data_IF_342158452057
#
_entry.id   IF_342158452057
#
_cell.length_a   1.000
_cell.length_b   1.000
_cell.length_c   1.000
_cell.angle_alpha   90.00
_cell.angle_beta   90.00
_cell.angle_gamma   90.00
#
_symmetry.space_group_name_H-M   'P 1'
#
loop_
_entity.id
_entity.type
_entity.pdbx_description
1 polymer ?
#
# COMPACT_ATOMS: atom_id res chain seq x y z
N UNK A 1 4.02 -15.11 -12.92
CA UNK A 1 4.73 -14.57 -11.71
C UNK A 1 3.45 -13.19 -10.94
N UNK A 2 3.92 -13.12 -9.78
CA UNK A 2 2.87 -12.83 -9.21
C UNK A 2 4.37 -11.22 -8.27
N UNK A 3 4.41 -10.07 -8.77
CA UNK A 3 4.87 -9.17 -8.51
C UNK A 3 4.85 -8.79 -6.93
N UNK A 4 5.45 -9.22 -5.75
CA UNK A 4 5.53 -8.20 -4.87
C UNK A 4 5.64 -7.11 -4.79
N UNK A 5 5.38 -5.53 -3.70
CA UNK A 5 5.78 -4.39 -3.69
C UNK A 5 4.91 -4.21 -2.37
N UNK A 6 6.41 -2.62 -2.12
CA UNK A 6 5.93 -3.09 -0.77
C UNK A 6 5.04 -1.43 -0.98
N UNK A 7 4.10 -1.29 0.41
CA UNK A 7 3.38 0.12 0.56
C UNK A 7 3.30 0.49 1.83
N UNK A 8 2.89 1.96 1.64
CA UNK A 8 3.15 2.38 3.47
C UNK A 8 1.34 2.50 3.50
N UNK A 9 1.22 1.83 4.30
CA UNK A 9 -0.16 2.23 5.10
C UNK A 9 -0.57 2.85 5.67
N UNK A 10 -1.29 3.75 5.82
CA UNK A 10 -1.88 5.17 7.10
C UNK A 10 -2.25 3.95 8.05
N UNK A 11 -1.76 5.15 9.29
CA UNK A 11 -2.67 4.62 10.39
C UNK A 11 -4.08 4.61 10.61
N UNK A 12 -4.76 5.30 9.51
CA UNK A 12 -6.00 5.81 9.64
C UNK A 12 -7.35 4.77 9.07
N UNK A 13 -6.24 3.94 8.37
CA UNK A 13 -6.75 2.73 7.07
C UNK A 13 -6.53 1.52 8.21
N UNK A 14 -7.51 0.54 7.82
CA UNK A 14 -7.62 -0.38 8.85
C UNK A 14 -7.92 -1.90 7.69
N UNK A 15 -6.48 -2.21 7.07
CA UNK A 15 -6.16 -3.03 6.39
C UNK A 15 -5.28 -4.52 7.02
N UNK A 16 -6.08 -5.31 6.47
CA UNK A 16 -5.96 -6.98 7.08
C UNK A 16 -5.54 -7.51 5.76
N UNK A 17 -4.61 -8.66 6.03
CA UNK A 17 -4.25 -9.96 5.07
C UNK A 17 -5.73 -10.05 4.25
N UNK A 18 -6.14 -10.18 2.70
CA UNK A 18 -6.36 -10.70 2.37
C UNK A 18 -7.56 -9.39 1.81
N UNK A 19 -7.27 -8.30 1.95
CA UNK A 19 -8.22 -6.96 1.59
C UNK A 19 -7.72 -6.79 0.07
N UNK A 20 -8.64 -6.16 -0.56
CA UNK A 20 -8.28 -5.61 -1.61
C UNK A 20 -7.71 -3.99 -1.79
N UNK A 21 -6.74 -3.51 -1.98
CA UNK A 21 -6.25 -2.14 -1.81
C UNK A 21 -6.33 -1.46 -3.16
N UNK A 22 -6.61 -0.14 -3.38
CA UNK A 22 -5.76 0.81 -4.78
C UNK A 22 -4.64 1.58 -3.63
N UNK A 23 -3.84 1.06 -3.96
CA UNK A 23 -2.22 2.28 -4.27
C UNK A 23 -2.05 2.87 -5.06
N UNK A 24 -1.40 3.90 -4.77
CA UNK A 24 -0.55 5.01 -5.70
C UNK A 24 0.79 5.48 -4.58
N UNK A 25 1.66 5.40 -6.34
CA UNK A 25 2.66 6.17 -6.21
C UNK A 25 2.92 7.13 -5.32
N UNK A 26 3.87 7.21 -4.30
CA UNK A 26 4.21 8.39 -3.33
C UNK A 26 6.18 8.44 -3.54
N UNK A 27 6.39 9.67 -3.22
CA UNK A 27 7.38 10.46 -2.99
C UNK A 27 8.39 9.22 -2.27
N UNK A 28 9.71 8.69 -2.40
CA UNK A 28 10.22 7.85 -1.53
C UNK A 28 10.48 8.27 -0.17
N UNK A 29 9.75 7.63 0.63
CA UNK A 29 9.78 7.78 2.04
C UNK A 29 11.10 6.93 2.62
N UNK A 30 11.52 5.83 2.40
CA UNK A 30 12.36 4.95 1.94
C UNK A 30 12.99 4.08 1.06
N UNK A 31 14.63 3.46 1.83
CA UNK A 31 14.60 2.73 0.10
C UNK A 31 13.98 1.92 -0.73
N UNK A 32 13.13 1.56 -0.11
CA UNK A 32 12.34 0.22 -1.03
C UNK A 32 10.63 0.68 -0.85
N UNK A 33 9.99 1.85 -0.50
CA UNK A 33 8.74 2.01 -0.19
C UNK A 33 8.38 3.47 -0.86
N UNK A 34 8.14 2.57 -2.29
CA UNK A 34 7.25 3.98 -3.19
C UNK A 34 5.98 4.27 -3.19
N UNK A 35 4.96 3.07 -2.79
CA UNK A 35 3.94 3.32 -2.76
C UNK A 35 2.94 3.66 -1.52
N UNK A 36 1.72 4.22 -1.25
CA UNK A 36 0.95 4.46 -0.57
C UNK A 36 -0.25 3.83 -0.76
N UNK A 37 -0.70 3.30 0.52
CA UNK A 37 -2.18 2.68 0.13
C UNK A 37 -3.33 4.19 0.12
N UNK A 38 -4.10 4.03 -0.24
CA UNK A 38 -4.95 5.24 -0.68
C UNK A 38 -6.44 4.87 -0.13
N UNK A 39 -6.79 3.71 -0.82
CA UNK A 39 -8.23 3.21 -0.14
C UNK A 39 -8.32 1.84 0.20
N UNK A 40 -8.99 1.41 0.90
CA UNK A 40 -9.74 -0.09 1.08
C UNK A 40 -11.08 -0.01 0.37
N UNK A 41 -10.75 -1.31 -0.57
CA UNK A 41 -11.83 -1.15 -2.05
C UNK A 41 -12.88 -2.39 -1.67
N UNK A 42 -12.58 -3.53 -0.66
CA UNK A 42 -13.03 -4.26 0.45
C UNK A 42 -12.69 -5.25 1.28
#
# INVERSE_FOLDING_TARGET
>A
MMTKILARVPEDLDVKVGDTVRASECRRTGKDVAFVVTKKLS
#
